data_IF_133733939753
#
_entry.id   IF_133733939753
#
_cell.length_a   1.000
_cell.length_b   1.000
_cell.length_c   1.000
_cell.angle_alpha   90.00
_cell.angle_beta   90.00
_cell.angle_gamma   90.00
#
_symmetry.space_group_name_H-M   'P 1'
#
loop_
_entity.id
_entity.type
_entity.pdbx_description
1 polymer ?
#
# COMPACT_ATOMS: atom_id res chain seq x y z
N UNK A 1 0.50 -16.91 10.14
CA UNK A 1 0.74 -15.55 9.56
C UNK A 1 0.10 -15.56 8.14
N UNK A 2 -0.03 -16.94 7.06
CA UNK A 2 -0.83 -17.08 6.07
C UNK A 2 -2.30 -16.32 6.19
N UNK A 3 -2.67 -16.47 7.39
CA UNK A 3 -4.19 -15.97 7.42
C UNK A 3 -4.56 -14.79 7.28
N UNK A 4 -3.46 -14.00 8.14
CA UNK A 4 -3.58 -12.28 8.21
C UNK A 4 -3.59 -11.58 6.83
N UNK A 5 -2.78 -12.12 5.35
CA UNK A 5 -2.76 -11.37 4.58
C UNK A 5 -4.69 -11.78 3.55
N UNK A 6 -4.98 -10.62 3.78
CA UNK A 6 -4.39 -8.92 3.19
C UNK A 6 -3.97 -8.19 4.05
N UNK A 7 -3.70 -8.03 5.46
CA UNK A 7 -3.54 -7.07 6.10
C UNK A 7 -2.69 -5.76 5.50
N UNK A 8 -2.59 -4.73 6.34
CA UNK A 8 -1.62 -3.66 6.12
C UNK A 8 -0.41 -3.92 6.27
N UNK A 9 -0.58 -4.43 7.75
CA UNK A 9 1.31 -5.11 8.72
C UNK A 9 2.06 -5.65 8.18
N UNK A 10 1.45 -6.06 6.82
CA UNK A 10 1.99 -7.93 6.03
C UNK A 10 2.13 -7.07 4.60
N UNK A 11 2.76 -5.80 4.33
CA UNK A 11 3.49 -5.30 2.55
C UNK A 11 4.08 -6.74 2.10
N UNK A 12 3.88 -6.21 0.94
CA UNK A 12 4.66 -7.05 -0.12
C UNK A 12 6.32 -6.27 -0.31
N UNK A 13 7.25 -6.45 0.18
CA UNK A 13 8.55 -5.77 0.47
C UNK A 13 9.22 -5.66 -0.52
N UNK A 14 9.14 -4.37 -0.99
CA UNK A 14 10.20 -3.78 -2.51
C UNK A 14 11.19 -2.81 -2.22
N UNK A 15 12.17 -2.65 -2.84
CA UNK A 15 12.73 -1.34 -2.78
C UNK A 15 12.19 0.01 -3.44
N UNK A 16 11.43 -0.14 -4.09
CA UNK A 16 10.35 0.31 -4.72
C UNK A 16 8.87 0.36 -4.82
N UNK A 17 8.47 1.24 -3.38
CA UNK A 17 7.28 1.04 -3.04
C UNK A 17 7.28 2.53 -2.38
N UNK A 18 5.26 3.34 -2.38
CA UNK A 18 5.29 3.92 -2.07
C UNK A 18 3.73 3.62 -0.61
N UNK A 19 3.40 4.91 0.23
CA UNK A 19 2.48 4.16 0.99
C UNK A 19 2.44 2.62 1.87
N UNK A 20 3.58 2.29 1.98
CA UNK A 20 4.15 1.26 2.84
C UNK A 20 3.84 -0.14 1.85
N UNK A 21 3.43 -0.12 0.46
CA UNK A 21 2.75 -1.00 -0.01
C UNK A 21 1.24 -1.28 0.31
N UNK A 22 0.79 -0.29 0.82
CA UNK A 22 -0.76 -0.39 1.38
C UNK A 22 -1.55 0.58 0.38
N UNK A 23 -3.36 0.25 0.84
CA UNK A 23 -4.16 1.16 0.28
C UNK A 23 -5.07 1.78 1.62
N UNK A 24 -5.19 2.76 2.24
CA UNK A 24 -6.19 2.92 3.19
C UNK A 24 -7.19 2.91 2.58
N UNK A 25 -7.81 2.57 3.18
CA UNK A 25 -9.51 2.21 3.05
C UNK A 25 -10.86 2.55 4.19
N UNK A 26 -11.44 3.80 3.98
CA UNK A 26 -12.18 4.28 4.64
C UNK A 26 -13.71 4.16 4.83
N UNK A 27 -14.12 3.46 5.55
CA UNK A 27 -15.67 3.48 5.49
C UNK A 27 -17.16 4.32 6.54
N UNK A 28 -17.52 5.06 5.88
CA UNK A 28 -18.38 5.70 6.85
C UNK A 28 -19.93 5.02 6.68
N UNK A 29 -20.52 4.89 7.39
CA UNK A 29 -22.05 4.29 7.71
C UNK A 29 -23.43 5.65 6.88
N UNK A 30 -23.87 5.74 6.18
CA UNK A 30 -25.18 6.02 5.52
C UNK A 30 -25.89 7.10 6.93
N UNK A 31 -26.53 7.99 6.66
CA UNK A 31 -27.36 8.04 7.47
C UNK A 31 -28.85 7.23 7.55
N UNK A 32 -29.32 6.51 6.64
CA UNK A 32 -30.11 5.84 6.26
C UNK A 32 -29.32 4.21 6.49
N UNK A 33 -30.21 3.42 7.69
CA UNK A 33 -30.10 2.40 7.73
C UNK A 33 -30.72 1.12 6.70
N UNK A 34 -30.02 0.09 6.39
CA UNK A 34 -29.86 -0.74 5.31
C UNK A 34 -29.32 -0.46 4.00
N UNK A 35 -28.56 1.13 4.18
CA UNK A 35 -27.79 1.62 2.93
C UNK A 35 -26.93 0.96 2.77
N UNK A 36 -26.33 1.24 1.62
CA UNK A 36 -24.69 0.68 1.34
C UNK A 36 -23.71 1.96 1.95
N UNK A 37 -22.95 1.66 3.02
CA UNK A 37 -21.53 2.80 3.57
C UNK A 37 -21.12 3.28 2.57
N UNK A 38 -20.70 4.62 2.04
CA UNK A 38 -19.55 5.12 1.48
C UNK A 38 -18.19 4.63 1.67
N UNK A 39 -17.52 4.61 1.45
CA UNK A 39 -16.36 4.04 1.10
C UNK A 39 -15.32 4.85 0.40
N UNK A 40 -14.13 4.95 0.90
CA UNK A 40 -13.34 5.86 -0.27
C UNK A 40 -12.03 5.17 -0.07
N UNK A 41 -10.86 5.26 -0.78
CA UNK A 41 -9.45 4.42 -0.81
C UNK A 41 -8.70 5.51 -1.16
N UNK A 42 -7.05 5.34 -0.16
CA UNK A 42 -6.42 6.67 -0.31
C UNK A 42 -4.58 5.68 -0.28
N UNK A 43 -4.00 5.71 -1.85
CA UNK A 43 -3.70 6.81 -2.49
C UNK A 43 -5.08 6.29 -3.43
N UNK A 44 -5.86 7.29 -4.40
CA UNK A 44 -6.80 6.91 -5.65
C UNK A 44 -5.53 6.37 -6.57
N UNK A 45 -5.77 5.10 -7.46
CA UNK A 45 -5.43 4.93 -8.26
C UNK A 45 -6.20 4.35 -9.33
N UNK A 46 -6.03 3.57 -10.65
CA UNK A 46 -6.74 2.66 -11.34
C UNK A 46 -6.60 1.36 -11.10
N UNK A 47 -5.16 0.79 -10.59
CA UNK A 47 -4.27 -0.45 -10.28
C UNK A 47 -5.13 -1.52 -9.25
N UNK A 48 -6.13 -0.97 -8.58
CA UNK A 48 -7.02 -1.85 -8.41
C UNK A 48 -8.44 -1.33 -8.49
N UNK A 49 -9.12 -2.33 -7.86
CA UNK A 49 -10.60 -1.83 -8.20
C UNK A 49 -11.19 -2.18 -6.34
N UNK A 50 -12.73 -1.94 -6.30
CA UNK A 50 -12.99 -2.07 -5.31
C UNK A 50 -14.63 -2.33 -5.06
N UNK A 51 -14.97 -3.33 -4.64
CA UNK A 51 -16.47 -3.49 -4.37
C UNK A 51 -16.74 -3.45 -2.97
N UNK A 52 -17.49 -2.72 -2.97
CA UNK A 52 -18.58 -2.32 -1.66
C UNK A 52 -19.25 -3.11 -1.11
N UNK A 53 -19.44 -4.09 -0.65
CA UNK A 53 -20.49 -4.85 -0.29
C UNK A 53 -21.29 -4.16 1.29
N UNK A 54 -21.21 -3.61 1.63
CA UNK A 54 -21.50 -2.95 2.96
C UNK A 54 -22.78 -2.60 3.21
N UNK A 55 -23.57 -2.51 4.24
CA UNK A 55 -24.38 -1.84 4.74
C UNK A 55 -24.69 -1.34 6.19
N UNK A 56 -25.19 -0.41 5.77
CA UNK A 56 -25.66 0.70 7.47
C UNK A 56 -26.48 -0.07 8.45
N UNK A 57 -26.26 -0.37 9.49
CA UNK A 57 -26.86 -0.66 10.82
C UNK A 57 -26.81 -0.03 12.03
N UNK A 58 -27.40 0.12 12.90
CA UNK A 58 -27.58 0.58 14.36
C UNK A 58 -26.50 -0.53 14.87
N UNK A 59 -26.14 -1.51 14.71
CA UNK A 59 -25.35 -1.97 15.73
C UNK A 59 -24.03 -2.95 14.51
N UNK A 60 -22.69 -2.88 15.22
CA UNK A 60 -22.02 -3.67 13.86
C UNK A 60 -21.94 -5.25 14.48
N UNK A 61 -23.13 -5.78 15.26
CA UNK A 61 -23.31 -7.14 15.01
C UNK A 61 -22.99 -8.03 13.67
N UNK A 62 -22.76 -9.29 13.65
CA UNK A 62 -21.99 -9.07 12.12
C UNK A 62 -20.59 -9.33 11.79
N UNK A 63 -20.23 -9.95 10.96
CA UNK A 63 -18.92 -10.15 10.57
C UNK A 63 -18.48 -8.93 9.53
N UNK A 64 -17.79 -7.37 9.69
CA UNK A 64 -17.00 -6.72 8.90
C UNK A 64 -15.87 -6.96 8.50
N UNK A 65 -15.42 -6.93 7.48
CA UNK A 65 -14.41 -7.30 7.10
C UNK A 65 -13.53 -6.32 6.13
N UNK A 66 -12.23 -6.15 6.03
CA UNK A 66 -11.28 -5.28 4.76
C UNK A 66 -10.79 -6.69 4.13
N UNK A 67 -10.68 -7.16 2.87
CA UNK A 67 -9.89 -7.98 2.21
C UNK A 67 -9.71 -7.65 0.59
N UNK A 68 -8.69 -8.19 -0.04
CA UNK A 68 -8.55 -8.61 -1.60
C UNK A 68 -8.84 -10.01 -1.79
N UNK A 69 -8.02 -10.47 -3.17
CA UNK A 69 -8.34 -11.60 -4.20
C UNK A 69 -6.98 -12.06 -3.94
N UNK A 70 -6.46 -11.94 -2.39
CA UNK A 70 -5.17 -12.17 -2.22
C UNK A 70 -4.01 -13.58 -2.65
N UNK A 71 -4.77 -14.50 -2.59
CA UNK A 71 -5.13 -15.87 -3.06
C UNK A 71 -4.41 -16.20 -4.57
N UNK A 72 -5.37 -15.39 -5.45
CA UNK A 72 -4.87 -15.01 -6.82
C UNK A 72 -3.59 -14.14 -6.77
N UNK A 73 -3.25 -13.58 -5.97
CA UNK A 73 -2.47 -11.91 -6.33
C UNK A 73 -2.99 -10.93 -6.77
N UNK A 74 -4.41 -11.00 -6.81
CA UNK A 74 -5.12 -10.13 -7.01
C UNK A 74 -5.19 -8.68 -6.36
N UNK A 75 -5.82 -7.60 -7.21
CA UNK A 75 -5.86 -6.22 -6.58
C UNK A 75 -7.18 -5.72 -6.38
N UNK A 76 -8.00 -7.04 -6.22
CA UNK A 76 -9.80 -6.35 -6.10
C UNK A 76 -9.89 -6.07 -4.68
N UNK A 77 -10.13 -5.30 -4.05
CA UNK A 77 -10.54 -4.76 -2.53
C UNK A 77 -11.57 -4.86 -2.61
N UNK A 78 -12.14 -5.82 -1.33
CA UNK A 78 -13.53 -5.71 -1.07
C UNK A 78 -13.82 -5.62 0.56
N UNK A 79 -14.99 -4.59 0.59
CA UNK A 79 -15.04 -4.11 1.74
C UNK A 79 -16.41 -4.71 2.23
N UNK A 80 -16.61 -5.32 3.12
CA UNK A 80 -18.38 -6.23 3.17
C UNK A 80 -18.48 -6.23 4.88
N UNK A 81 -19.70 -6.52 5.06
CA UNK A 81 -20.65 -6.46 6.49
C UNK A 81 -21.62 -5.18 7.27
N UNK A 82 -21.62 -4.99 8.46
CA UNK A 82 -22.66 -4.47 8.91
C UNK A 82 -21.51 -3.17 8.97
N UNK A 83 -21.93 -2.03 9.06
CA UNK A 83 -21.29 -0.94 9.37
C UNK A 83 -22.44 0.12 10.71
N UNK A 84 -21.81 0.27 11.55
CA UNK A 84 -22.57 1.40 12.67
C UNK A 84 -21.86 2.78 12.66
N UNK A 85 -20.20 2.39 12.42
CA UNK A 85 -19.91 3.41 12.87
C UNK A 85 -18.40 3.87 11.78
N UNK A 86 -17.73 4.62 11.77
CA UNK A 86 -16.88 5.29 10.95
C UNK A 86 -15.63 3.23 10.86
N UNK A 87 -15.22 3.38 10.29
CA UNK A 87 -14.19 2.35 9.81
C UNK A 87 -12.76 2.25 8.63
N UNK A 88 -11.81 2.12 9.41
CA UNK A 88 -10.63 2.34 8.85
C UNK A 88 -9.67 1.64 9.00
N UNK A 89 -8.88 0.86 7.63
CA UNK A 89 -7.76 -0.16 7.44
C UNK A 89 -7.19 0.10 6.61
N UNK A 90 -5.64 -0.33 6.83
CA UNK A 90 -4.80 -0.26 5.00
C UNK A 90 -4.97 -1.86 4.89
N UNK A 91 -4.96 -2.03 3.68
CA UNK A 91 -5.15 -3.35 2.99
C UNK A 91 -3.78 -3.01 1.83
N UNK A 92 -2.60 -4.10 2.13
CA UNK A 92 -2.09 -4.36 1.39
C UNK A 92 -2.21 -4.84 -0.25
N UNK A 93 -1.38 -4.30 -0.91
CA UNK A 93 -1.08 -4.36 -2.33
C UNK A 93 -0.37 -4.93 -2.97
N UNK A 94 -0.56 -6.21 -3.98
CA UNK A 94 0.18 -7.42 -4.70
C UNK A 94 0.73 -6.16 -5.59
N UNK A 95 2.46 -6.16 -5.85
CA UNK A 95 3.19 -5.80 -6.44
C UNK A 95 3.35 -4.80 -6.32
N UNK A 96 3.67 -4.22 -5.02
CA UNK A 96 4.43 -2.90 -4.68
C UNK A 96 4.90 -1.88 -6.02
N UNK A 97 6.05 -2.55 -6.80
CA UNK A 97 6.68 -1.74 -7.42
C UNK A 97 5.89 -1.54 -8.87
N UNK A 98 4.90 -2.08 -9.41
CA UNK A 98 4.11 -1.82 -10.18
C UNK A 98 2.66 -0.65 -9.65
N UNK A 99 2.74 -0.89 -8.70
CA UNK A 99 1.65 0.05 -8.08
C UNK A 99 1.90 1.35 -8.19
N UNK A 100 3.66 1.50 -7.53
CA UNK A 100 4.05 2.28 -7.43
C UNK A 100 4.42 3.47 -8.68
N UNK A 101 4.69 2.46 -9.60
CA UNK A 101 4.61 3.10 -10.88
C UNK A 101 3.59 3.57 -12.10
N UNK A 102 2.40 2.61 -11.34
CA UNK A 102 1.50 2.99 -11.89
C UNK A 102 1.16 4.36 -11.63
N UNK A 103 0.95 4.70 -10.48
CA UNK A 103 0.27 5.51 -9.73
C UNK A 103 0.98 6.76 -10.23
N UNK A 104 2.25 6.80 -10.35
CA UNK A 104 3.12 7.88 -10.62
C UNK A 104 3.05 8.27 -11.83
N UNK A 105 3.19 7.42 -12.96
CA UNK A 105 2.37 7.78 -14.19
C UNK A 105 1.05 8.28 -14.33
N UNK A 106 -0.10 7.85 -13.36
CA UNK A 106 -1.44 9.00 -13.06
C UNK A 106 -1.07 9.75 -12.82
N UNK A 107 0.03 9.99 -11.75
CA UNK A 107 0.31 11.37 -11.13
C UNK A 107 0.41 12.54 -11.58
N UNK A 108 1.19 12.08 -12.73
CA UNK A 108 1.94 12.74 -14.07
C UNK A 108 1.16 13.40 -14.89
N UNK A 109 0.20 12.57 -15.39
CA UNK A 109 -1.12 12.89 -16.54
C UNK A 109 -1.87 13.48 -15.36
N UNK A 110 -2.02 13.54 -14.50
CA UNK A 110 -3.06 14.59 -13.77
C UNK A 110 -2.39 15.85 -13.69
N UNK A 111 -0.89 15.83 -13.85
CA UNK A 111 -0.52 17.35 -13.61
C UNK A 111 -0.51 17.65 -14.85
N UNK A 112 -1.14 17.32 -16.00
CA UNK A 112 -0.87 17.39 -16.98
C UNK A 112 0.93 17.49 -17.83
N UNK A 113 1.88 16.41 -17.26
CA UNK A 113 2.94 16.04 -17.48
C UNK A 113 2.58 14.84 -18.76
N UNK A 114 3.54 15.19 -20.03
CA UNK A 114 3.39 13.83 -21.10
C UNK A 114 4.20 12.88 -20.15
N UNK A 115 3.32 11.57 -19.54
CA UNK A 115 3.78 10.36 -19.39
C UNK A 115 3.56 9.21 -20.83
N UNK A 116 4.94 8.09 -20.46
CA UNK A 116 4.39 7.35 -21.28
C UNK A 116 3.04 6.17 -20.86
N UNK A 117 2.61 5.69 -21.86
CA UNK A 117 1.38 4.44 -21.41
C UNK A 117 1.78 3.21 -20.69
N UNK A 118 3.10 2.97 -20.82
CA UNK A 118 3.69 1.78 -20.48
C UNK A 118 4.84 2.13 -19.76
N UNK A 119 5.79 1.29 -18.93
CA UNK A 119 7.08 1.29 -18.33
C UNK A 119 7.51 -0.21 -18.36
N UNK A 120 8.35 -0.38 -17.90
CA UNK A 120 9.24 -1.78 -17.69
C UNK A 120 10.31 -1.36 -16.69
N UNK A 121 10.92 -2.57 -15.76
CA UNK A 121 11.95 -2.74 -14.86
C UNK A 121 12.99 -2.77 -15.85
N UNK A 122 14.51 -2.65 -15.50
CA UNK A 122 15.25 -2.64 -16.04
C UNK A 122 16.52 -2.64 -15.04
N UNK A 123 17.58 -3.28 -15.04
CA UNK A 123 18.75 -3.29 -14.28
C UNK A 123 19.27 -1.55 -15.02
N UNK A 124 19.83 -1.20 -13.94
CA UNK A 124 20.74 0.17 -14.18
C UNK A 124 22.20 -0.28 -14.79
N UNK A 125 22.72 0.52 -16.46
CA UNK A 125 23.86 -0.51 -16.53
C UNK A 125 25.08 0.15 -15.42
N UNK A 126 25.85 -0.45 -14.94
CA UNK A 126 27.00 -0.14 -14.81
C UNK A 126 27.82 0.81 -14.51
N UNK A 127 28.30 1.35 -16.32
CA UNK A 127 28.68 2.59 -17.02
C UNK A 127 27.46 3.46 -17.01
N UNK A 128 26.83 3.28 -16.16
CA UNK A 128 26.01 4.93 -16.36
C UNK A 128 26.44 6.24 -16.23
N UNK A 129 27.29 6.69 -17.03
CA UNK A 129 28.52 8.04 -16.43
C UNK A 129 26.95 9.12 -17.07
N UNK A 130 26.13 8.72 -16.96
CA UNK A 130 25.01 9.64 -17.72
C UNK A 130 23.73 9.96 -17.15
N UNK A 131 23.83 9.16 -15.39
CA UNK A 131 22.77 9.12 -14.74
C UNK A 131 23.00 10.39 -13.45
N UNK A 132 21.96 11.12 -13.63
CA UNK A 132 21.65 12.77 -12.31
C UNK A 132 20.68 11.94 -11.59
N UNK A 133 21.39 12.25 -10.32
CA UNK A 133 19.70 11.83 -8.93
C UNK A 133 19.62 13.22 -9.13
N UNK A 134 18.14 13.27 -9.76
CA UNK A 134 17.22 13.99 -9.44
C UNK A 134 16.45 14.94 -8.61
N UNK A 135 16.26 13.73 -7.26
CA UNK A 135 15.79 13.53 -5.79
C UNK A 135 16.34 12.85 -5.28
N UNK A 136 15.96 12.85 -4.11
CA UNK A 136 16.13 12.05 -2.70
C UNK A 136 15.83 12.06 -1.34
N UNK A 137 15.55 11.53 -0.63
CA UNK A 137 15.12 11.36 0.64
C UNK A 137 15.84 10.57 1.44
N UNK A 138 15.82 11.23 2.69
CA UNK A 138 17.13 10.54 3.64
C UNK A 138 16.27 10.63 5.01
N UNK A 139 16.46 9.35 5.91
CA UNK A 139 15.86 9.35 6.99
C UNK A 139 16.89 8.78 7.83
N UNK A 140 16.82 9.42 9.04
CA UNK A 140 18.05 9.15 10.69
C UNK A 140 17.08 7.24 10.75
N UNK A 141 18.28 6.80 11.29
CA UNK A 141 18.24 5.26 12.06
C UNK A 141 17.32 5.48 13.38
N UNK A 142 18.01 7.09 13.90
CA UNK A 142 16.85 6.91 15.15
C UNK A 142 15.65 6.79 15.01
N UNK A 143 15.09 7.80 13.92
CA UNK A 143 13.61 7.94 13.04
C UNK A 143 12.96 6.26 13.27
N UNK A 144 13.51 5.85 12.26
CA UNK A 144 13.20 4.02 11.91
C UNK A 144 13.15 3.24 12.93
N UNK A 145 14.02 3.72 13.59
CA UNK A 145 13.91 2.71 15.20
C UNK A 145 12.94 3.02 15.68
N UNK A 146 12.48 4.40 16.28
CA UNK A 146 11.66 4.97 17.15
C UNK A 146 10.43 4.20 16.36
N UNK A 147 10.11 4.72 15.45
CA UNK A 147 9.15 3.81 14.88
C UNK A 147 8.61 2.84 14.68
N UNK A 148 9.73 1.71 14.18
CA UNK A 148 9.86 0.57 14.58
C UNK A 148 9.43 -0.25 16.15
N UNK A 149 9.97 0.92 16.93
CA UNK A 149 9.60 0.28 18.39
C UNK A 149 8.13 0.39 18.84
N UNK A 150 7.82 2.25 18.35
CA UNK A 150 6.28 2.53 19.40
C UNK A 150 5.66 2.04 18.64
N UNK A 151 5.47 1.66 16.98
CA UNK A 151 4.07 1.13 16.37
C UNK A 151 4.48 -0.06 15.58
N UNK A 152 5.48 -0.37 16.30
CA UNK A 152 4.99 -2.40 16.10
C UNK A 152 5.30 -2.30 14.27
N UNK A 153 6.39 -1.12 13.65
CA UNK A 153 6.50 -1.48 11.90
C UNK A 153 7.06 -2.75 11.73
N UNK A 154 6.39 -3.24 10.89
CA UNK A 154 7.12 -4.30 10.36
C UNK A 154 8.48 -4.41 9.34
N UNK A 155 7.44 -3.11 8.48
CA UNK A 155 8.09 -2.59 7.26
C UNK A 155 9.79 -1.84 7.63
N UNK A 156 9.23 -0.98 8.67
CA UNK A 156 10.66 -0.86 8.70
C UNK A 156 11.76 -1.86 9.83
N UNK A 157 11.04 -2.79 10.27
CA UNK A 157 12.03 -3.83 10.97
C UNK A 157 12.87 -4.69 9.58
N UNK A 158 11.93 -5.28 8.52
CA UNK A 158 12.52 -5.36 7.95
C UNK A 158 13.97 -4.58 6.80
N UNK A 159 13.04 -3.60 6.94
CA UNK A 159 13.98 -2.35 5.59
C UNK A 159 15.27 -2.36 6.39
N UNK A 160 15.17 -2.49 7.84
CA UNK A 160 16.04 -2.31 8.67
C UNK A 160 17.48 -3.61 8.86
N UNK A 161 16.54 -5.00 8.77
CA UNK A 161 17.35 -6.03 8.83
C UNK A 161 18.12 -6.01 7.24
N UNK A 162 17.33 -5.94 6.61
CA UNK A 162 18.07 -5.87 5.11
C UNK A 162 19.41 -4.98 5.12
N UNK A 163 19.08 -3.70 5.64
CA UNK A 163 20.33 -2.49 5.35
C UNK A 163 21.31 -2.82 6.66
N UNK A 164 21.56 -3.78 7.79
CA UNK A 164 22.21 -4.65 8.16
C UNK A 164 23.00 -5.53 7.73
N UNK A 165 22.31 -6.41 7.09
CA UNK A 165 22.68 -7.26 6.23
C UNK A 165 23.74 -7.11 5.11
N UNK A 166 23.00 -5.96 4.55
CA UNK A 166 24.05 -5.25 3.82
C UNK A 166 25.54 -4.78 3.80
N UNK A 167 25.14 -4.63 5.19
CA UNK A 167 26.56 -3.21 5.76
C UNK A 167 27.58 -4.84 6.08
N UNK A 168 27.11 -5.60 6.47
CA UNK A 168 27.77 -6.85 7.34
C UNK A 168 28.29 -7.56 6.46
N UNK A 169 28.05 -7.99 4.94
CA UNK A 169 28.55 -8.49 3.75
C UNK A 169 28.66 -8.25 3.15
N UNK A 170 28.90 -6.40 2.49
CA UNK A 170 29.39 -5.45 1.57
C UNK A 170 28.61 -6.00 0.33
N UNK A 171 27.30 -6.67 0.85
CA UNK A 171 27.07 -6.88 -0.83
C UNK A 171 25.72 -5.93 -0.79
N UNK A 172 25.52 -4.74 -2.02
CA UNK A 172 24.15 -3.96 -2.29
C UNK A 172 22.78 -5.16 -2.36
N UNK A 173 22.26 -5.38 -1.78
CA UNK A 173 20.79 -5.91 -2.51
C UNK A 173 20.32 -4.87 -3.24
#
# INVERSE_FOLDING_TARGET
AWDDTPAGYQPYLSPLMFCKGTVEVSVIPSTLQGDTASVSCKPVSSYYTLANRTKTRTSSAGKFSFSRDWLTNGNNLVVSGNVASIRKDNVNIYDSPAFFMHTFLERLRAKGIIAPQSYAFAELPRDSVHVERMAGWDTSVQKVLNQLMKESDNLNAEAFLCRLGAQATGKKQ
#
